data_IF_634300975028
#
_entry.id   IF_634300975028
#
_cell.length_a   1.000
_cell.length_b   1.000
_cell.length_c   1.000
_cell.angle_alpha   90.00
_cell.angle_beta   90.00
_cell.angle_gamma   90.00
#
_symmetry.space_group_name_H-M   'P 1'
#
loop_
_entity.id
_entity.type
_entity.pdbx_description
1 polymer ?
#
# COMPACT_ATOMS: atom_id res chain seq x y z
N UNK A 1 16.17 -12.07 10.76
CA UNK A 1 15.65 -10.69 9.91
C UNK A 1 14.31 -10.33 10.87
N UNK A 2 14.31 -8.50 10.72
CA UNK A 2 13.09 -7.93 11.53
C UNK A 2 12.54 -7.22 9.91
N UNK A 3 11.06 -7.80 9.72
CA UNK A 3 10.60 -7.38 9.05
C UNK A 3 9.70 -6.29 9.36
N UNK A 4 9.47 -5.76 8.17
CA UNK A 4 8.34 -4.46 8.54
C UNK A 4 6.79 -4.78 9.20
N UNK A 5 6.27 -4.25 9.85
CA UNK A 5 5.03 -4.43 10.53
C UNK A 5 4.45 -2.69 10.86
N UNK A 6 3.03 -3.05 11.13
CA UNK A 6 2.06 -1.67 11.25
C UNK A 6 2.65 -1.23 12.62
N UNK A 7 2.64 0.12 12.60
CA UNK A 7 2.84 1.74 13.89
C UNK A 7 1.60 1.62 14.52
N UNK A 8 1.11 1.49 15.82
CA UNK A 8 -0.11 1.24 16.32
C UNK A 8 -0.14 2.84 16.94
N UNK A 9 1.05 3.55 16.44
CA UNK A 9 0.82 4.99 16.55
C UNK A 9 0.88 5.89 15.42
N UNK A 10 0.76 5.60 14.28
CA UNK A 10 1.14 6.51 13.02
C UNK A 10 0.28 6.16 12.48
N UNK A 11 -1.02 7.14 12.08
CA UNK A 11 -2.58 6.76 12.00
C UNK A 11 -2.86 7.97 10.89
N UNK A 12 -3.71 7.76 9.59
CA UNK A 12 -4.14 8.62 8.93
C UNK A 12 -5.63 8.57 9.40
N UNK A 13 -6.51 9.61 10.09
CA UNK A 13 -7.31 9.71 10.69
C UNK A 13 -7.91 10.42 11.72
N UNK A 14 -8.80 10.52 12.28
CA UNK A 14 -10.15 10.59 13.88
C UNK A 14 -9.51 9.54 14.74
N UNK A 15 -8.78 9.88 15.80
CA UNK A 15 -8.02 9.45 16.93
C UNK A 15 -9.37 8.85 17.58
N UNK A 16 -10.51 8.74 17.45
CA UNK A 16 -11.93 8.06 17.80
C UNK A 16 -12.39 6.77 16.60
N UNK A 17 -11.65 6.47 15.84
CA UNK A 17 -11.98 5.55 14.29
C UNK A 17 -10.74 5.14 13.82
N UNK A 18 -9.90 3.98 14.87
CA UNK A 18 -8.79 3.51 14.15
C UNK A 18 -9.15 2.05 14.25
N UNK A 19 -8.81 2.18 12.78
CA UNK A 19 -8.29 0.92 12.14
C UNK A 19 -7.52 -0.09 13.64
N UNK A 20 -7.96 -1.66 13.83
CA UNK A 20 -7.80 -2.55 14.59
C UNK A 20 -6.63 -2.98 14.37
N UNK A 21 -5.05 -3.28 14.60
CA UNK A 21 -4.36 -3.85 14.21
C UNK A 21 -4.00 -5.02 15.47
N UNK A 22 -3.71 -6.32 14.41
CA UNK A 22 -3.57 -7.54 14.86
C UNK A 22 -2.87 -8.72 14.50
N UNK A 23 -2.12 -10.12 14.74
CA UNK A 23 -1.79 -10.79 14.19
C UNK A 23 -0.41 -10.52 13.70
N UNK A 24 0.27 -9.92 14.93
CA UNK A 24 2.17 -9.55 14.91
C UNK A 24 1.68 -8.28 13.99
N UNK A 25 0.86 -7.36 14.59
CA UNK A 25 0.96 -5.96 13.69
C UNK A 25 1.12 -6.40 11.74
N UNK A 26 0.52 -7.31 11.39
CA UNK A 26 0.29 -6.94 10.01
C UNK A 26 -1.16 -7.56 9.45
N UNK A 27 -2.44 -7.49 10.62
CA UNK A 27 -3.45 -7.54 10.02
C UNK A 27 -4.52 -6.09 10.62
N UNK A 28 -5.14 -5.66 9.51
CA UNK A 28 -5.87 -4.04 9.98
C UNK A 28 -7.23 -4.53 8.99
N UNK A 29 -7.68 -4.17 10.84
CA UNK A 29 -9.43 -4.44 10.47
C UNK A 29 -10.15 -2.53 10.75
N UNK A 30 -11.44 -2.34 10.10
CA UNK A 30 -11.73 -0.90 10.29
C UNK A 30 -13.22 -1.51 10.73
N UNK A 31 -14.06 -1.03 11.29
CA UNK A 31 -15.08 -1.55 12.02
C UNK A 31 -16.47 -0.31 11.38
N UNK A 32 -15.60 1.10 11.27
CA UNK A 32 -16.42 2.44 10.68
C UNK A 32 -16.39 2.91 9.73
N UNK A 33 -17.38 3.35 9.58
CA UNK A 33 -17.78 4.24 8.20
C UNK A 33 -16.61 4.82 7.38
N UNK A 34 -15.64 5.47 7.65
CA UNK A 34 -14.78 6.09 7.37
C UNK A 34 -13.61 6.09 7.01
N UNK A 35 -12.47 6.57 6.06
CA UNK A 35 -11.65 6.49 5.45
C UNK A 35 -10.39 6.23 6.62
N UNK A 36 -9.94 5.89 7.06
CA UNK A 36 -8.53 5.99 7.93
C UNK A 36 -7.92 4.38 7.70
N UNK A 37 -6.77 4.59 8.02
CA UNK A 37 -5.43 3.59 8.01
C UNK A 37 -4.39 3.16 8.07
N UNK A 38 -3.69 2.68 9.04
CA UNK A 38 -2.70 2.22 9.77
C UNK A 38 -1.53 2.66 8.33
N UNK A 39 -0.43 3.19 8.86
CA UNK A 39 0.99 2.86 7.74
C UNK A 39 1.67 1.78 8.48
N UNK A 40 2.89 1.90 7.66
CA UNK A 40 4.20 1.13 8.61
C UNK A 40 5.26 1.61 9.48
N UNK A 41 5.34 0.65 10.10
CA UNK A 41 6.51 1.65 11.50
C UNK A 41 7.40 1.69 11.02
N UNK A 42 8.04 1.65 9.62
CA UNK A 42 9.49 1.99 9.05
C UNK A 42 9.01 2.31 7.63
N UNK A 43 9.48 3.48 7.03
CA UNK A 43 9.68 4.00 5.81
C UNK A 43 10.50 2.97 5.01
N UNK A 44 10.26 3.40 3.71
CA UNK A 44 10.98 2.59 2.46
C UNK A 44 11.98 3.44 1.92
N UNK A 45 13.35 3.76 1.35
CA UNK A 45 13.33 5.07 0.87
C UNK A 45 14.29 5.48 1.51
N UNK A 46 14.40 6.86 1.00
CA UNK A 46 14.54 7.14 -0.58
C UNK A 46 15.23 6.35 -1.53
N UNK A 47 14.99 5.82 -2.73
CA UNK A 47 15.49 4.87 -3.45
C UNK A 47 14.99 3.49 -3.06
N UNK A 48 15.61 2.33 -4.17
CA UNK A 48 15.31 1.03 -4.52
C UNK A 48 14.29 0.76 -4.51
N UNK A 49 14.15 -0.53 -5.00
CA UNK A 49 12.97 -1.47 -5.16
C UNK A 49 12.38 -2.54 -4.55
N UNK A 50 11.03 -2.02 -4.18
CA UNK A 50 10.32 -3.03 -3.01
C UNK A 50 9.36 -3.47 -4.17
N UNK A 51 9.21 -4.67 -2.73
CA UNK A 51 7.92 -5.68 -3.09
C UNK A 51 7.27 -5.90 -1.58
N UNK A 52 5.65 -6.08 -1.74
CA UNK A 52 4.91 -6.62 -1.01
C UNK A 52 3.73 -7.24 -1.26
N UNK A 53 3.26 -7.97 -0.31
CA UNK A 53 1.72 -8.39 -0.85
C UNK A 53 0.58 -8.36 0.33
N UNK A 54 -0.51 -8.26 0.11
CA UNK A 54 -1.25 -7.97 0.60
C UNK A 54 -3.00 -8.78 0.59
N UNK A 55 -3.16 -9.45 1.35
CA UNK A 55 -4.22 -10.27 1.21
C UNK A 55 -5.66 -9.90 1.76
N UNK A 56 -6.42 -9.50 0.67
CA UNK A 56 -7.92 -8.61 1.31
C UNK A 56 -8.44 -9.69 2.03
N UNK A 57 -9.08 -9.50 3.35
CA UNK A 57 -10.26 -10.31 4.04
C UNK A 57 -11.27 -9.89 3.84
N UNK A 58 -11.29 -8.87 3.84
CA UNK A 58 -12.89 -8.11 3.20
C UNK A 58 -12.93 -6.89 2.80
N UNK A 59 -13.46 -7.01 1.75
CA UNK A 59 -13.38 -5.86 0.86
C UNK A 59 -14.28 -4.37 1.12
N UNK A 60 -14.63 -4.00 2.38
CA UNK A 60 -14.50 -2.79 3.19
C UNK A 60 -14.52 -1.52 2.28
N UNK A 61 -13.67 -0.82 1.49
CA UNK A 61 -13.71 0.45 1.08
C UNK A 61 -11.69 0.33 1.35
N UNK A 62 -11.04 -1.25 1.38
CA UNK A 62 -9.51 -1.43 1.17
C UNK A 62 -9.13 -0.79 0.15
N UNK A 63 -8.28 -0.22 0.52
CA UNK A 63 -7.41 0.74 -0.92
C UNK A 63 -5.60 0.72 0.00
N UNK A 64 -4.88 -0.19 -1.16
CA UNK A 64 -3.68 -0.63 -0.12
C UNK A 64 -2.69 0.48 -1.33
N UNK A 65 -1.60 0.69 -0.71
CA UNK A 65 -0.66 1.58 -1.34
C UNK A 65 0.24 2.23 -0.58
N UNK A 66 0.55 3.43 -0.78
CA UNK A 66 1.70 4.16 -0.74
C UNK A 66 1.61 5.56 0.19
N UNK A 67 2.29 6.08 0.96
CA UNK A 67 2.04 7.28 1.53
C UNK A 67 3.49 8.12 1.79
N UNK A 68 3.99 9.57 0.98
CA UNK A 68 4.75 9.73 1.80
C UNK A 68 4.95 10.09 3.42
N UNK A 69 6.11 10.30 3.88
CA UNK A 69 6.26 10.49 4.82
C UNK A 69 5.82 11.62 5.94
N UNK A 70 5.81 12.67 4.58
CA UNK A 70 5.95 14.49 4.72
C UNK A 70 4.40 14.55 4.57
N UNK A 71 3.19 13.67 4.20
CA UNK A 71 1.96 13.60 3.46
C UNK A 71 0.97 14.08 4.32
N UNK A 72 0.56 15.05 4.00
CA UNK A 72 -0.37 15.28 4.55
C UNK A 72 -1.66 14.48 5.23
N UNK A 73 -1.64 13.48 4.62
CA UNK A 73 -2.52 12.42 5.02
C UNK A 73 -2.94 11.58 6.20
N UNK A 74 -1.36 11.72 7.03
CA UNK A 74 -0.84 11.10 7.99
C UNK A 74 -1.42 11.70 9.08
N UNK A 75 -1.94 12.98 9.41
CA UNK A 75 -2.60 13.66 9.77
C UNK A 75 -4.08 14.59 9.18
N UNK A 76 -4.34 14.14 8.51
CA UNK A 76 -5.83 14.16 7.96
C UNK A 76 -6.70 14.31 8.81
N UNK A 77 -7.52 15.38 9.50
CA UNK A 77 -8.85 14.87 10.04
C UNK A 77 -9.69 14.63 9.32
N UNK A 78 -10.24 14.52 8.08
CA UNK A 78 -11.21 15.14 7.37
C UNK A 78 -11.57 13.77 6.90
N UNK A 79 -10.41 12.44 6.81
CA UNK A 79 -10.51 11.15 6.85
C UNK A 79 -10.94 10.56 5.14
N UNK A 80 -9.75 11.21 4.54
CA UNK A 80 -9.74 11.20 3.40
C UNK A 80 -9.19 9.80 3.09
N UNK A 81 -9.44 8.91 1.97
CA UNK A 81 -8.91 7.93 1.15
C UNK A 81 -7.77 7.89 0.69
N UNK A 82 -6.38 6.74 1.03
CA UNK A 82 -5.34 7.15 0.24
C UNK A 82 -5.68 7.27 -0.90
N UNK A 83 -4.38 7.94 -1.84
CA UNK A 83 -4.75 8.74 -3.19
C UNK A 83 -5.55 9.85 -3.08
N UNK A 84 -6.01 10.80 -2.00
CA UNK A 84 -6.40 11.61 -2.33
C UNK A 84 -5.68 12.87 -2.62
N UNK A 85 -4.41 13.00 -2.23
CA UNK A 85 -3.41 13.86 -2.24
C UNK A 85 -2.06 13.34 -3.02
N UNK A 86 -1.95 14.34 -3.70
CA UNK A 86 -0.63 14.11 -5.16
C UNK A 86 0.62 13.41 -3.94
N UNK A 87 1.07 13.37 -3.38
CA UNK A 87 2.12 12.20 -2.53
C UNK A 87 1.47 11.06 -1.53
N UNK A 88 0.62 10.37 -2.55
CA UNK A 88 -0.27 9.20 -1.69
C UNK A 88 -0.38 8.71 -3.12
N UNK A 89 -0.80 7.12 -3.20
CA UNK A 89 -1.05 6.33 -4.27
C UNK A 89 -1.75 5.33 -3.69
N UNK A 90 -2.95 4.88 -4.64
CA UNK A 90 -3.28 3.69 -4.08
C UNK A 90 -4.12 3.11 -4.99
N UNK A 91 -4.64 1.73 -5.32
CA UNK A 91 -5.64 0.94 -5.71
C UNK A 91 -7.15 0.95 -4.86
N UNK A 92 -7.94 0.92 -5.51
CA UNK A 92 -9.38 0.67 -4.87
C UNK A 92 -9.58 -0.62 -4.98
N UNK A 93 -9.68 -1.13 -4.26
CA UNK A 93 -9.95 -2.66 -4.33
C UNK A 93 -11.66 -3.04 -4.90
N UNK A 94 -12.53 -2.16 -4.98
CA UNK A 94 -13.84 -3.00 -5.16
C UNK A 94 -13.90 -2.75 -6.81
N UNK A 95 -13.28 -1.92 -7.45
CA UNK A 95 -13.13 -1.47 -8.70
C UNK A 95 -12.32 -1.70 -9.72
N UNK A 96 -10.70 -1.76 -9.26
CA UNK A 96 -9.43 -2.06 -9.49
C UNK A 96 -9.04 -0.67 -10.03
N UNK A 97 -9.30 0.45 -9.83
CA UNK A 97 -9.24 2.10 -10.37
C UNK A 97 -8.07 2.39 -9.25
N UNK A 98 -6.57 2.95 -10.31
CA UNK A 98 -5.63 3.78 -9.48
C UNK A 98 -5.88 5.04 -8.79
N UNK A 99 -5.49 5.22 -7.82
CA UNK A 99 -5.71 6.77 -7.36
C UNK A 99 -4.24 7.19 -7.03
N UNK A 100 -4.36 8.91 -7.27
CA UNK A 100 -3.37 9.58 -6.91
C UNK A 100 -3.94 11.20 -7.21
N UNK A 101 -3.80 11.75 -6.58
CA UNK A 101 -4.42 13.42 -6.39
C UNK A 101 -6.02 13.69 -6.96
N UNK A 102 -6.76 12.35 -6.66
CA UNK A 102 -7.79 12.35 -6.96
C UNK A 102 -9.16 12.12 -5.98
N UNK A 103 -9.67 13.26 -5.76
CA UNK A 103 -10.97 13.06 -4.07
C UNK A 103 -12.25 12.33 -5.43
N UNK A 104 -12.07 11.28 -6.44
CA UNK A 104 -13.14 11.35 -7.14
C UNK A 104 -12.97 9.08 -6.65
N UNK A 105 -13.49 8.84 -7.75
CA UNK A 105 -13.36 7.28 -8.08
C UNK A 105 -12.58 6.64 -8.73
N UNK A 106 -11.01 7.39 -9.30
CA UNK A 106 -9.81 7.03 -9.46
C UNK A 106 -10.21 6.98 -10.74
N UNK A 107 -9.08 5.79 -11.48
CA UNK A 107 -8.95 6.10 -13.03
C UNK A 107 -8.64 4.31 -13.42
N UNK A 108 -9.23 3.88 -14.13
CA UNK A 108 -9.49 2.33 -14.06
C UNK A 108 -8.11 2.26 -14.64
N UNK A 109 -7.62 0.88 -14.08
CA UNK A 109 -6.49 0.15 -14.00
C UNK A 109 -6.20 -1.24 -14.08
N UNK A 110 -7.07 -1.67 -13.09
CA UNK A 110 -7.14 -3.40 -12.92
C UNK A 110 -8.63 -3.56 -12.60
N UNK A 111 -9.18 -4.43 -12.12
CA UNK A 111 -9.83 -5.64 -12.03
C UNK A 111 -10.42 -5.33 -10.49
N UNK A 112 -11.76 -5.47 -10.27
CA UNK A 112 -12.34 -5.46 -9.11
C UNK A 112 -11.09 -6.51 -8.34
N UNK A 113 -11.17 -7.14 -6.99
CA UNK A 113 -10.64 -7.65 -5.75
C UNK A 113 -11.27 -8.48 -4.83
N UNK A 114 -11.76 -9.29 -4.38
CA UNK A 114 -12.11 -10.55 -4.17
C UNK A 114 -12.10 -10.77 -2.78
N UNK A 115 -12.65 -11.16 -1.48
CA UNK A 115 -12.21 -11.82 -0.25
C UNK A 115 -11.14 -12.88 -0.56
N UNK A 116 -10.08 -13.10 -0.19
CA UNK A 116 -9.16 -13.97 -0.20
C UNK A 116 -7.81 -14.15 -1.27
N UNK A 117 -8.34 -12.86 -2.19
CA UNK A 117 -7.88 -12.25 -3.15
C UNK A 117 -6.22 -11.83 -2.57
N UNK A 118 -4.79 -11.60 -3.62
CA UNK A 118 -3.40 -11.14 -2.66
C UNK A 118 -3.30 -9.96 -3.82
N UNK A 119 -3.30 -8.95 -3.12
CA UNK A 119 -2.82 -7.76 -4.07
C UNK A 119 -1.63 -7.54 -3.95
N UNK A 120 -0.82 -7.36 -4.71
CA UNK A 120 0.88 -7.16 -5.01
C UNK A 120 1.42 -5.75 -5.19
N UNK A 121 2.00 -5.17 -4.54
CA UNK A 121 2.29 -3.67 -4.77
C UNK A 121 4.21 -3.89 -5.29
N UNK A 122 4.78 -3.43 -6.39
CA UNK A 122 5.68 -3.73 -6.52
C UNK A 122 6.16 -1.56 -6.67
N UNK A 123 7.12 -1.08 -5.97
CA UNK A 123 7.53 0.12 -5.86
C UNK A 123 8.84 0.47 -6.36
N UNK A 124 9.50 1.22 -7.66
CA UNK A 124 10.90 1.73 -7.60
C UNK A 124 10.93 2.64 -7.59
N UNK A 125 11.46 3.49 -6.44
CA UNK A 125 11.90 4.91 -5.77
C UNK A 125 13.19 5.12 -6.54
N UNK A 126 13.65 4.41 -7.31
CA UNK A 126 15.01 5.17 -8.05
C UNK A 126 14.80 5.31 -9.64
N UNK A 127 13.30 4.85 -10.01
CA UNK A 127 12.88 5.65 -11.30
C UNK A 127 11.24 6.31 -11.03
N UNK A 128 10.65 6.28 -9.69
CA UNK A 128 9.63 6.85 -9.23
C UNK A 128 8.34 6.19 -10.01
N UNK A 129 8.34 5.08 -9.26
CA UNK A 129 7.17 3.65 -10.42
C UNK A 129 6.45 3.06 -9.26
N UNK A 130 5.42 2.75 -9.65
CA UNK A 130 4.12 1.90 -8.81
C UNK A 130 3.28 0.88 -9.76
N UNK A 131 3.42 0.10 -9.39
CA UNK A 131 2.56 -1.20 -9.77
C UNK A 131 1.51 -1.51 -8.48
N UNK A 132 0.76 -2.33 -9.52
CA UNK A 132 -0.26 -3.44 -8.29
C UNK A 132 -0.31 -4.14 -9.37
N UNK A 133 -0.56 -5.68 -8.78
CA UNK A 133 -1.49 -6.97 -9.24
C UNK A 133 -2.55 -7.72 -8.33
N UNK A 134 -2.60 -8.25 -9.59
CA UNK A 134 -3.88 -9.65 -8.37
C UNK A 134 -3.01 -11.07 -8.75
N UNK A 135 -3.38 -11.50 -7.54
CA UNK A 135 -3.05 -13.10 -7.69
C UNK A 135 -2.12 -13.69 -8.73
N UNK A 136 -0.49 -13.04 -8.72
CA UNK A 136 0.36 -13.13 -9.34
C UNK A 136 0.31 -12.48 -11.08
N UNK A 137 -0.47 -11.72 -11.33
CA UNK A 137 -0.57 -11.01 -12.68
C UNK A 137 -0.66 -9.29 -12.38
N UNK A 138 0.55 -8.84 -12.60
CA UNK A 138 0.23 -7.09 -13.01
C UNK A 138 -0.95 -6.76 -13.57
N UNK A 139 -1.63 -5.98 -12.94
CA UNK A 139 -2.50 -5.00 -14.08
C UNK A 139 -1.92 -4.17 -15.28
N UNK A 140 -2.82 -4.38 -16.30
CA UNK A 140 -2.58 -3.45 -17.00
C UNK A 140 -1.01 -4.32 -18.28
N UNK A 141 -0.85 -5.23 -18.39
CA UNK A 141 0.39 -5.92 -18.76
C UNK A 141 1.28 -5.36 -17.62
N UNK A 142 1.20 -4.87 -17.07
CA UNK A 142 2.40 -4.23 -15.77
C UNK A 142 3.93 -5.76 -16.00
N UNK A 143 5.33 -4.99 -16.32
CA UNK A 143 6.68 -5.49 -15.95
C UNK A 143 7.21 -4.99 -14.98
N UNK A 144 7.21 -4.76 -13.49
CA UNK A 144 8.05 -4.10 -12.88
C UNK A 144 9.45 -4.52 -12.82
N UNK A 145 9.76 -5.64 -13.45
CA UNK A 145 11.15 -6.13 -13.72
C UNK A 145 11.69 -5.32 -15.09
N UNK A 146 11.21 -4.79 -15.92
CA UNK A 146 11.55 -3.93 -17.09
C UNK A 146 11.03 -2.59 -16.67
N UNK A 147 10.39 -2.20 -16.24
CA UNK A 147 10.17 -0.37 -15.63
C UNK A 147 8.82 -0.70 -16.50
N UNK A 148 7.65 -1.10 -17.16
CA UNK A 148 7.01 -1.02 -18.11
C UNK A 148 5.43 -0.62 -17.91
N UNK A 149 4.93 -0.08 -18.84
CA UNK A 149 3.01 -0.01 -17.49
C UNK A 149 3.03 -0.23 -16.82
N UNK A 150 4.01 0.88 -15.68
CA UNK A 150 3.48 1.59 -14.40
C UNK A 150 2.23 2.22 -14.46
N UNK A 151 1.39 2.09 -13.03
CA UNK A 151 0.34 2.41 -12.80
C UNK A 151 0.39 4.14 -12.69
N UNK A 152 1.69 4.29 -12.10
CA UNK A 152 1.93 5.34 -11.77
C UNK A 152 3.68 5.71 -12.29
N UNK A 153 3.92 7.10 -12.69
CA UNK A 153 5.66 7.29 -12.88
C UNK A 153 5.58 8.53 -12.25
N UNK A 154 5.10 9.06 -11.50
CA UNK A 154 5.27 10.67 -11.10
C UNK A 154 5.29 10.14 -9.26
N UNK A 155 6.12 9.03 -8.99
CA UNK A 155 6.02 8.90 -7.55
C UNK A 155 7.43 9.66 -7.22
N UNK A 156 7.63 10.53 -5.84
CA UNK A 156 8.93 11.17 -5.82
C UNK A 156 9.73 10.59 -5.46
N UNK A 157 11.14 10.68 -5.92
CA UNK A 157 12.56 9.90 -5.63
C UNK A 157 13.23 10.04 -4.93
N UNK A 158 12.91 11.34 -3.93
CA UNK A 158 13.64 12.29 -2.77
C UNK A 158 13.25 12.07 -1.47
N UNK A 159 11.98 11.47 -1.48
CA UNK A 159 11.55 11.30 0.27
C UNK A 159 11.16 9.53 0.56
N UNK A 160 11.44 9.74 1.66
CA UNK A 160 10.86 7.88 2.13
C UNK A 160 9.65 7.67 2.01
N UNK A 161 9.08 6.74 1.68
CA UNK A 161 7.43 6.02 2.07
C UNK A 161 7.23 5.01 3.24
N UNK A 162 5.67 5.70 3.76
CA UNK A 162 4.85 4.05 4.31
C UNK A 162 4.68 3.52 3.35
N UNK A 163 4.35 2.14 3.79
CA UNK A 163 3.29 1.18 3.20
C UNK A 163 1.85 1.85 3.66
N UNK A 164 0.37 1.68 3.15
CA UNK A 164 -0.86 2.01 3.71
C UNK A 164 -1.71 1.26 3.01
N UNK A 165 -2.83 1.69 3.97
CA UNK A 165 -4.22 1.28 3.29
C UNK A 165 -4.94 2.53 3.71
N UNK A 166 -6.13 2.56 2.95
CA UNK A 166 -7.32 3.51 3.92
C UNK A 166 -8.32 2.31 3.52
N UNK A 167 -9.26 2.39 4.42
CA UNK A 167 -10.45 1.35 4.83
C UNK A 167 -11.66 1.54 5.51
N UNK A 168 -12.76 1.37 5.58
CA UNK A 168 -14.06 1.54 5.88
C UNK A 168 -14.94 0.07 5.98
N UNK A 169 -16.00 0.27 6.75
CA UNK A 169 -17.17 -0.58 6.79
C UNK A 169 -16.22 -2.22 6.87
N UNK A 170 -16.03 -2.37 7.99
CA UNK A 170 -15.61 -4.23 8.04
C UNK A 170 -14.54 -4.75 6.88
N UNK A 171 -13.95 -3.30 6.21
CA UNK A 171 -12.69 -3.22 5.01
C UNK A 171 -11.51 -4.43 6.28
N UNK A 172 -10.85 -5.05 5.89
CA UNK A 172 -9.96 -5.77 6.58
C UNK A 172 -8.72 -6.72 5.30
N UNK A 173 -7.49 -6.79 5.47
CA UNK A 173 -6.40 -6.66 4.89
C UNK A 173 -5.14 -7.19 5.52
N UNK A 174 -4.64 -8.80 5.68
CA UNK A 174 -3.41 -8.69 5.96
C UNK A 174 -2.15 -8.71 5.22
N UNK A 175 -1.31 -8.67 5.56
CA UNK A 175 -0.28 -7.88 5.02
C UNK A 175 1.08 -8.77 5.01
N UNK A 176 1.76 -8.65 3.74
CA UNK A 176 3.03 -9.83 3.59
C UNK A 176 4.79 -8.54 2.75
N UNK A 177 5.19 -8.35 4.34
CA UNK A 177 6.46 -7.93 4.05
C UNK A 177 7.80 -8.83 3.76
N UNK A 178 7.57 -10.28 3.22
CA UNK A 178 8.38 -11.34 3.51
C UNK A 178 8.43 -12.38 4.81
N UNK A 179 7.74 -11.94 5.71
CA UNK A 179 7.92 -12.70 6.90
C UNK A 179 7.37 -14.16 6.74
N UNK A 180 5.90 -13.99 6.03
CA UNK A 180 5.45 -15.11 6.11
C UNK A 180 5.69 -15.60 4.76
N UNK A 181 6.74 -15.56 3.86
CA UNK A 181 6.96 -16.12 2.60
C UNK A 181 5.85 -15.12 1.85
N UNK A 182 5.95 -14.75 0.55
CA UNK A 182 5.16 -14.45 -0.30
C UNK A 182 4.67 -15.08 -1.00
N UNK A 183 3.25 -15.35 -1.37
CA UNK A 183 2.73 -16.45 -2.15
C UNK A 183 2.76 -16.23 -3.42
N UNK A 184 3.40 -15.20 -3.81
CA UNK A 184 3.90 -14.72 -5.27
C UNK A 184 5.02 -14.64 -5.85
N UNK A 185 5.88 -14.61 -6.45
CA UNK A 185 7.50 -14.71 -6.87
C UNK A 185 7.98 -12.85 -6.87
N UNK A 186 8.48 -12.23 -6.22
CA UNK A 186 8.45 -10.86 -6.76
C UNK A 186 9.43 -10.43 -8.03
N UNK A 187 8.89 -9.54 -8.93
CA UNK A 187 9.52 -8.89 -9.62
C UNK A 187 11.35 -9.20 -9.29
N UNK A 188 12.30 -9.57 -10.61
CA UNK A 188 13.48 -9.55 -10.27
C UNK A 188 14.04 -7.95 -9.99
N UNK A 189 14.88 -8.05 -9.02
CA UNK A 189 15.44 -6.83 -8.75
C UNK A 189 14.20 -5.99 -7.33
N UNK A 190 13.42 -6.96 -6.98
CA UNK A 190 12.72 -5.83 -6.01
C UNK A 190 12.78 -6.70 -4.91
N UNK A 191 12.73 -5.97 -4.04
CA UNK A 191 13.33 -6.46 -2.32
C UNK A 191 12.33 -6.76 -1.60
N UNK A 192 12.16 -7.81 -0.51
CA UNK A 192 11.31 -7.60 0.82
C UNK A 192 11.69 -6.52 1.62
N UNK A 193 10.70 -6.20 2.26
CA UNK A 193 10.62 -5.39 3.27
C UNK A 193 10.97 -5.55 4.50
N UNK A 194 12.43 -5.64 4.72
CA UNK A 194 13.37 -6.19 5.51
C UNK A 194 14.66 -5.50 6.41
N UNK A 195 15.01 -5.66 7.52
CA UNK A 195 16.33 -5.39 7.76
C UNK A 195 17.90 -5.25 7.20
N UNK A 196 17.84 -6.54 6.51
CA UNK A 196 19.07 -6.65 5.54
C UNK A 196 18.48 -5.88 4.28
N UNK A 197 17.92 -5.47 3.89
CA UNK A 197 17.26 -4.98 2.71
C UNK A 197 17.19 -3.72 2.98
N UNK A 198 17.21 -3.28 3.90
CA UNK A 198 17.20 -1.70 4.12
C UNK A 198 18.66 -1.25 4.63
N UNK A 199 18.87 -0.27 3.79
CA UNK A 199 20.62 0.60 4.01
C UNK A 199 20.32 0.77 5.52
N UNK A 200 21.62 0.88 6.24
CA UNK A 200 22.03 1.43 7.32
C UNK A 200 21.94 2.68 7.33
N UNK A 201 21.73 3.93 7.91
CA UNK A 201 21.72 5.17 7.56
C UNK A 201 22.65 5.42 7.98
#
# INVERSE_FOLDING_TARGET
NNHMNFASLVRGGDADNIATISNGNLTTTRSASKHAGPVTGTAIGPGGKWYCEAKVINTGGVQPGITATTSDWLWDTIENTLGFYDDNWSIIASNGNKRNDDSGSGVSYGSAVSADDVVQIAVDLDNGKIWWGLNGTFFASGAPADGTNAAFTNVLTTVPYFFASSMESGGSIEWDFGQLGFAHTPPTGFKAINTNNIAEP
#
